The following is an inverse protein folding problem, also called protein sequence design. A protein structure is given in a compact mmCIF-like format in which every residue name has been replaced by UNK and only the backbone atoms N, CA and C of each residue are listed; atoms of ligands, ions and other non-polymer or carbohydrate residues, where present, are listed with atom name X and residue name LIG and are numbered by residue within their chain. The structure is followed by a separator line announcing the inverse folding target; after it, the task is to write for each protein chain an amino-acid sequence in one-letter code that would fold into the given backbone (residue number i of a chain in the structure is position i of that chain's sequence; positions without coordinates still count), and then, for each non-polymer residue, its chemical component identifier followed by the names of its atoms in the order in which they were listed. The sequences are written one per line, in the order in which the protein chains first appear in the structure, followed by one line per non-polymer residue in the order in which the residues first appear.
data_IF_528561537488
#
_entry.id   IF_528561537488
#
_cell.length_a   1.000
_cell.length_b   1.000
_cell.length_c   1.000
_cell.angle_alpha   90.00
_cell.angle_beta   90.00
_cell.angle_gamma   90.00
#
_symmetry.space_group_name_H-M   'P 1'
#
loop_
_entity.id
_entity.type
_entity.pdbx_description
1 polymer ?
#
# COMPACT_ATOMS: atom_id res chain seq x y z
N UNK A 1 -3.70 3.91 -1.47
CA UNK A 1 -3.66 4.28 0.09
C UNK A 1 -4.29 5.92 1.05
N UNK A 2 -4.54 6.10 2.30
CA UNK A 2 -5.09 7.37 2.90
C UNK A 2 -6.16 8.57 1.60
N UNK A 3 -5.00 8.55 0.81
CA UNK A 3 -5.45 9.95 0.19
C UNK A 3 -6.13 8.87 -1.27
N UNK A 4 -6.46 7.96 -1.25
CA UNK A 4 -7.23 7.36 -2.50
C UNK A 4 -6.40 7.16 -3.52
N UNK A 5 -5.32 7.05 -3.96
CA UNK A 5 -4.11 7.20 -5.15
C UNK A 5 -3.86 5.76 -5.07
N UNK A 6 -3.41 4.81 -6.13
CA UNK A 6 -2.73 4.15 -6.31
C UNK A 6 -1.38 3.94 -5.65
N UNK A 7 -0.37 3.35 -5.06
CA UNK A 7 0.80 3.00 -4.59
C UNK A 7 1.71 2.82 -6.17
N UNK A 8 2.92 2.89 -5.91
CA UNK A 8 4.50 2.70 -6.63
C UNK A 8 5.09 2.03 -5.64
N UNK A 9 5.67 1.18 -5.42
CA UNK A 9 6.83 0.68 -4.67
C UNK A 9 7.28 -0.13 -4.66
N UNK A 10 8.63 0.06 -4.40
CA UNK A 10 10.37 -1.31 -4.46
C UNK A 10 9.24 -2.81 -4.26
N UNK A 11 10.23 -4.21 -4.60
CA UNK A 11 9.89 -5.47 -4.33
C UNK A 11 11.08 -5.37 -3.16
N UNK A 12 11.28 -5.71 -2.50
CA UNK A 12 11.98 -5.65 -1.13
C UNK A 12 11.90 -4.71 0.15
N UNK A 13 11.10 -3.71 -0.54
CA UNK A 13 11.00 -2.26 0.50
C UNK A 13 9.59 -2.87 1.51
N UNK A 14 9.53 -2.02 3.16
CA UNK A 14 8.89 -2.44 3.67
C UNK A 14 7.57 -1.62 3.48
N UNK A 15 7.22 -0.97 2.09
CA UNK A 15 5.62 -0.67 1.39
C UNK A 15 5.50 -1.92 0.86
N UNK A 16 5.88 -2.68 0.79
CA UNK A 16 6.23 -4.40 -0.02
C UNK A 16 5.28 -5.14 0.97
N UNK A 17 5.28 -5.11 2.40
CA UNK A 17 4.25 -5.72 3.38
C UNK A 17 3.06 -5.04 3.19
N UNK A 18 2.60 -4.23 2.36
CA UNK A 18 1.03 -3.55 2.59
C UNK A 18 0.58 -3.15 1.09
N UNK A 19 0.77 -2.74 0.09
CA UNK A 19 0.79 -3.28 -1.20
C UNK A 19 0.68 -4.69 -1.85
N UNK A 20 -0.52 -4.77 -1.73
CA UNK A 20 -0.88 -5.76 -2.48
C UNK A 20 -0.19 -5.74 -4.26
N UNK A 21 0.04 -6.25 -4.78
CA UNK A 21 0.75 -5.76 -6.18
C UNK A 21 -0.58 -6.43 -7.48
N UNK A 22 -0.46 -5.17 -8.11
CA UNK A 22 -1.44 -5.28 -9.47
C UNK A 22 -3.23 -4.70 -8.34
N UNK A 23 -3.34 -5.19 -7.01
CA UNK A 23 -4.46 -4.83 -6.43
C UNK A 23 -5.14 -3.01 -6.02
N UNK A 24 -3.56 -3.37 -5.35
CA UNK A 24 -3.78 -1.72 -4.65
C UNK A 24 -2.91 -0.76 -5.13
N UNK A 25 -2.20 -1.05 -5.85
CA UNK A 25 -0.69 -0.21 -6.18
C UNK A 25 -0.02 -1.74 -7.23
N UNK A 26 1.17 -0.95 -7.91
CA UNK A 26 2.25 -2.14 -8.32
C UNK A 26 3.46 -2.24 -7.89
N UNK A 27 4.06 -3.34 -7.82
CA UNK A 27 5.20 -3.57 -7.10
C UNK A 27 6.73 -3.61 -8.14
N UNK A 28 7.98 -2.75 -8.43
CA UNK A 28 9.07 -2.78 -9.10
C UNK A 28 9.67 -3.24 -8.81
N UNK A 29 11.37 -4.13 -9.41
CA UNK A 29 12.18 -4.11 -9.10
C UNK A 29 13.04 -2.16 -8.91
N UNK A 30 13.94 -1.81 -8.16
CA UNK A 30 14.31 -0.59 -7.90
C UNK A 30 15.53 -0.26 -8.86
N UNK A 31 16.15 -1.02 -9.25
CA UNK A 31 17.28 -1.49 -10.12
C UNK A 31 16.71 -1.57 -11.33
N UNK A 32 15.47 -1.93 -11.82
CA UNK A 32 15.36 -1.88 -13.33
C UNK A 32 14.11 -0.72 -13.26
N UNK A 33 15.31 0.47 -14.26
CA UNK A 33 14.71 1.87 -14.49
C UNK A 33 13.22 1.24 -15.96
N UNK A 34 13.43 0.38 -16.57
CA UNK A 34 12.60 0.08 -17.67
C UNK A 34 10.96 -0.41 -16.97
N UNK A 35 11.20 -1.34 -16.10
CA UNK A 35 10.05 -1.47 -15.19
C UNK A 35 9.02 -0.51 -14.47
N UNK A 36 10.45 0.09 -14.37
CA UNK A 36 9.74 1.35 -13.31
C UNK A 36 9.09 2.42 -14.03
N UNK A 37 9.53 2.45 -15.28
CA UNK A 37 9.29 3.67 -16.65
C UNK A 37 7.59 2.91 -16.89
N UNK A 38 7.84 1.82 -17.15
CA UNK A 38 6.12 0.88 -17.87
C UNK A 38 5.63 1.04 -16.57
N UNK A 39 5.51 0.61 -15.37
CA UNK A 39 4.87 0.72 -14.54
C UNK A 39 4.29 1.85 -14.13
N UNK A 40 4.87 3.36 -14.19
CA UNK A 40 4.30 4.90 -14.16
C UNK A 40 3.85 4.76 -15.37
N UNK A 41 3.75 4.21 -16.56
CA UNK A 41 3.05 4.65 -18.19
C UNK A 41 1.67 3.93 -17.71
N UNK A 42 1.62 2.93 -16.82
CA UNK A 42 0.52 2.03 -16.97
C UNK A 42 -0.56 2.81 -16.33
N UNK A 43 0.17 3.20 -15.17
CA UNK A 43 -0.93 4.02 -14.05
C UNK A 43 -1.50 5.37 -14.94
N UNK A 44 -0.71 6.10 -15.77
CA UNK A 44 -0.85 7.37 -16.18
C UNK A 44 -1.93 7.19 -18.04
N UNK A 45 -1.66 6.06 -18.30
CA UNK A 45 -2.46 5.74 -19.40
C UNK A 45 -3.92 4.64 -19.17
N UNK A 46 -3.76 4.13 -18.28
CA UNK A 46 -5.17 3.39 -17.89
C UNK A 46 -5.28 3.97 -16.36
N UNK A 47 -5.92 5.10 -16.39
CA UNK A 47 -6.55 6.04 -15.45
C UNK A 47 -7.91 5.30 -14.29
N UNK A 48 -8.61 4.72 -15.00
CA UNK A 48 -9.81 3.60 -14.79
C UNK A 48 -9.04 2.32 -13.51
N UNK A 49 -8.01 2.07 -14.12
CA UNK A 49 -7.09 0.79 -13.50
C UNK A 49 -6.94 1.77 -12.31
N UNK A 50 -5.89 2.96 -12.26
CA UNK A 50 -5.19 3.62 -11.48
C UNK A 50 -5.76 4.08 -10.10
N UNK A 51 -7.21 3.97 -10.59
CA UNK A 51 -8.77 4.83 -9.97
C UNK A 51 -8.51 3.96 -8.90
N UNK A 52 -9.05 2.22 -9.61
CA UNK A 52 -9.81 1.27 -8.88
C UNK A 52 -8.30 0.55 -7.58
N UNK A 53 -7.26 0.81 -8.37
CA UNK A 53 -6.27 0.72 -7.56
C UNK A 53 -6.06 1.78 -6.29
N UNK A 54 -6.58 2.33 -6.51
CA UNK A 54 -6.37 3.65 -5.34
C UNK A 54 -7.33 3.49 -4.41
N UNK A 55 -8.51 3.20 -4.80
CA UNK A 55 -9.77 2.98 -4.29
C UNK A 55 -9.68 1.68 -3.06
N UNK A 56 -9.12 0.66 -3.67
CA UNK A 56 -9.13 -0.60 -3.03
C UNK A 56 -7.51 -0.07 -2.05
N UNK A 57 -6.47 0.04 -2.64
CA UNK A 57 -5.90 0.50 -1.38
C UNK A 57 -6.25 1.64 0.03
N UNK A 58 -6.94 2.71 -0.31
CA UNK A 58 -7.75 3.67 0.84
C UNK A 58 -8.78 1.70 1.49
N UNK A 59 -9.41 1.09 0.99
CA UNK A 59 -10.06 0.14 2.02
C UNK A 59 -9.39 -0.47 2.86
N UNK A 60 -8.34 -1.01 2.32
CA UNK A 60 -7.27 -1.54 2.82
C UNK A 60 -7.03 -0.38 3.98
N UNK A 61 -6.33 0.27 3.92
CA UNK A 61 -5.59 1.44 5.06
C UNK A 61 -6.69 1.76 5.92
N UNK A 62 -8.68 1.68 5.39
CA UNK A 62 -9.27 1.83 6.35
C UNK A 62 -9.52 0.50 7.42
N UNK A 63 -9.35 -0.12 6.58
CA UNK A 63 -9.78 -1.34 7.57
C UNK A 63 -8.33 -2.14 8.46
N UNK A 64 -7.11 -1.53 7.93
CA UNK A 64 -6.19 -2.70 8.48
C UNK A 64 -4.80 -1.88 9.42
N UNK A 65 -5.10 -0.50 8.64
CA UNK A 65 -3.75 0.37 8.90
C UNK A 65 -3.66 1.91 9.41
N UNK A 66 -5.03 2.10 9.99
CA UNK A 66 -5.50 3.35 10.62
C UNK A 66 -4.77 3.27 11.86
N UNK A 67 -5.02 4.47 12.66
CA UNK A 67 -4.15 4.79 14.08
C UNK A 67 -5.12 3.71 14.78
N UNK A 68 -6.28 4.05 14.58
CA UNK A 68 -7.18 2.95 15.95
C UNK A 68 -6.92 2.18 16.14
N UNK A 69 -6.81 0.88 14.77
CA UNK A 69 -6.41 -0.33 14.75
C UNK A 69 -5.38 -1.10 15.33
N UNK A 70 -4.21 0.33 15.03
CA UNK A 70 -2.72 0.20 15.28
C UNK A 70 -3.06 -0.30 17.41
N UNK A 71 -3.86 0.62 17.98
CA UNK A 71 -4.10 1.01 18.97
C UNK A 71 -4.69 -0.30 19.68
N UNK A 72 -5.22 -0.82 18.80
CA UNK A 72 -6.67 -1.67 18.91
C UNK A 72 -5.71 -3.29 19.28
N UNK A 73 -4.76 -3.30 18.23
CA UNK A 73 -3.48 -4.14 18.32
C UNK A 73 -2.34 -4.21 19.43
N UNK A 74 -2.29 -3.39 19.60
CA UNK A 74 -1.10 -2.73 20.60
C UNK A 74 -1.07 -2.63 21.66
N UNK A 75 -2.23 -1.96 22.51
CA UNK A 75 -3.06 -1.57 23.93
C UNK A 75 -2.75 -2.86 24.36
N UNK A 76 -3.57 -4.03 24.44
CA UNK A 76 -3.90 -5.04 25.43
C UNK A 76 -2.46 -5.66 25.45
N UNK A 77 -1.57 -5.98 24.56
CA UNK A 77 0.01 -6.10 24.73
C UNK A 77 0.54 -5.40 26.01
N UNK A 78 0.57 -3.94 25.36
CA UNK A 78 1.32 -3.42 26.66
C UNK A 78 0.75 -3.16 28.27
N UNK A 79 -0.33 -3.03 28.46
CA UNK A 79 -1.42 -3.74 29.50
C UNK A 79 -1.14 -4.98 30.19
N UNK A 80 -0.33 -6.22 29.65
CA UNK A 80 0.05 -7.29 29.70
C UNK A 80 1.72 -7.30 30.67
N UNK A 81 2.39 -6.02 29.90
CA UNK A 81 3.92 -6.16 30.71
C UNK A 81 3.70 -5.01 31.79
N UNK A 82 2.73 -4.09 32.14
CA UNK A 82 2.83 -3.31 33.13
C UNK A 82 2.10 -3.62 34.45
N UNK A 83 1.55 -5.10 33.98
CA UNK A 83 1.00 -5.53 34.90
C UNK A 83 1.30 -6.62 35.62
#
# INVERSE_FOLDING_TARGET
MRAGKPVLAARGSAAEEIVVDGATGLLVDPDDREELRDALGHLLDYPGEARRMGEAGFERWRKELGIERFRERLWPLLERLIS
#
